data_IF_993494208984
#
_entry.id   IF_993494208984
#
_cell.length_a   1.000
_cell.length_b   1.000
_cell.length_c   1.000
_cell.angle_alpha   90.00
_cell.angle_beta   90.00
_cell.angle_gamma   90.00
#
_symmetry.space_group_name_H-M   'P 1'
#
loop_
_entity.id
_entity.type
_entity.pdbx_description
1 polymer ?
#
# COMPACT_ATOMS: atom_id res chain seq x y z
N UNK A 1 -22.11 -7.32 12.25
CA UNK A 1 -21.59 -6.44 10.81
C UNK A 1 -20.41 -5.89 10.81
N UNK A 2 -19.43 -6.72 9.95
CA UNK A 2 -17.88 -6.54 10.27
C UNK A 2 -17.87 -4.88 9.47
N UNK A 3 -17.01 -4.23 10.05
CA UNK A 3 -16.59 -2.94 9.72
C UNK A 3 -15.33 -3.48 8.76
N UNK A 4 -15.74 -3.32 7.49
CA UNK A 4 -14.06 -2.54 7.18
C UNK A 4 -13.07 -2.25 7.04
N UNK A 5 -12.27 -2.98 7.07
CA UNK A 5 -10.68 -2.30 8.08
C UNK A 5 -9.82 -2.63 6.31
N UNK A 6 -9.02 -1.47 6.05
CA UNK A 6 -8.39 -1.24 4.79
C UNK A 6 -8.52 -0.15 3.88
N UNK A 7 -7.34 0.11 3.18
CA UNK A 7 -7.65 1.64 2.38
C UNK A 7 -8.40 0.39 0.82
N UNK A 8 -8.84 -0.54 0.57
CA UNK A 8 -8.58 -1.34 -0.49
C UNK A 8 -10.43 -1.09 -0.87
N UNK A 9 -10.98 -0.08 -0.69
CA UNK A 9 -12.18 0.40 -1.06
C UNK A 9 -12.59 0.13 -2.49
N UNK A 10 -14.03 -0.13 -3.07
CA UNK A 10 -14.48 -0.32 -4.69
C UNK A 10 -14.89 0.93 -4.84
N UNK A 11 -15.10 1.10 -6.05
CA UNK A 11 -15.53 2.32 -7.03
C UNK A 11 -17.14 2.30 -7.09
N UNK A 12 -17.75 1.37 -6.56
CA UNK A 12 -19.36 1.57 -6.48
C UNK A 12 -19.96 2.08 -5.13
N UNK A 13 -18.74 2.88 -4.61
CA UNK A 13 -19.74 3.50 -3.00
C UNK A 13 -19.94 4.45 -3.74
N UNK A 14 -21.06 5.10 -2.98
CA UNK A 14 -21.88 5.90 -2.91
C UNK A 14 -21.00 7.31 -2.46
N UNK A 15 -19.63 6.98 -1.39
CA UNK A 15 -18.81 7.63 -0.54
C UNK A 15 -17.71 8.57 -1.93
N UNK A 16 -17.28 7.77 -3.45
CA UNK A 16 -16.97 8.38 -4.12
C UNK A 16 -17.48 9.48 -4.76
N UNK A 17 -18.60 9.78 -4.85
CA UNK A 17 -19.75 10.85 -5.81
C UNK A 17 -19.92 11.82 -4.77
N UNK A 18 -19.68 12.01 -3.57
CA UNK A 18 -19.71 13.35 -2.96
C UNK A 18 -18.53 14.37 -3.16
N UNK A 19 -18.82 15.87 -3.80
CA UNK A 19 -17.82 16.69 -3.80
C UNK A 19 -17.22 16.92 -2.78
N UNK A 20 -16.20 17.06 -2.77
CA UNK A 20 -15.01 17.52 -1.93
C UNK A 20 -15.05 19.51 -1.94
N UNK A 21 -16.09 19.69 -1.40
CA UNK A 21 -16.22 21.23 -1.04
C UNK A 21 -15.24 21.51 0.42
N UNK A 22 -15.65 22.76 0.61
CA UNK A 22 -15.16 23.75 1.72
C UNK A 22 -13.90 23.09 2.15
N UNK A 23 -12.60 23.22 1.21
CA UNK A 23 -11.30 23.08 1.44
C UNK A 23 -10.32 24.36 0.51
N UNK A 24 -9.94 24.58 0.94
CA UNK A 24 -9.19 26.03 0.30
C UNK A 24 -7.59 25.73 -0.22
N UNK A 25 -7.36 25.97 -1.04
CA UNK A 25 -5.62 25.54 -1.56
C UNK A 25 -4.91 26.35 -0.81
N UNK A 26 -3.86 25.86 -0.55
CA UNK A 26 -2.43 26.61 0.46
C UNK A 26 -1.68 27.41 -0.68
N UNK A 27 -1.52 28.95 0.09
CA UNK A 27 -0.93 29.95 -0.25
C UNK A 27 0.40 29.45 -0.57
N UNK A 28 1.44 28.30 0.04
CA UNK A 28 2.37 28.14 -0.34
C UNK A 28 2.65 26.73 -1.12
N UNK A 29 1.95 26.31 -1.39
CA UNK A 29 1.39 24.93 -2.76
C UNK A 29 0.43 24.60 -2.53
N UNK A 30 0.14 24.99 -3.60
CA UNK A 30 -1.31 24.71 -4.21
C UNK A 30 -1.88 23.40 -4.99
N UNK A 31 -1.24 22.48 -4.49
CA UNK A 31 -1.39 20.89 -4.54
C UNK A 31 -1.79 20.42 -3.13
N UNK A 32 -2.02 21.30 -2.13
CA UNK A 32 -2.21 20.94 -0.64
C UNK A 32 -3.83 21.46 -0.63
N UNK A 33 -4.81 21.68 -0.22
CA UNK A 33 -6.04 21.82 -0.06
C UNK A 33 -6.41 21.72 1.61
N UNK A 34 -6.71 22.59 2.05
CA UNK A 34 -6.61 22.05 3.67
C UNK A 34 -7.94 23.11 3.95
N UNK A 35 -8.72 22.27 5.42
CA UNK A 35 -9.73 22.56 6.00
C UNK A 35 -9.48 24.31 6.82
N UNK A 36 -10.46 25.14 6.04
CA UNK A 36 -9.82 26.75 6.77
C UNK A 36 -9.30 26.81 8.41
N UNK A 37 -8.85 27.19 8.60
CA UNK A 37 -8.27 27.80 9.90
C UNK A 37 -7.17 26.58 10.25
N UNK A 38 -6.83 25.23 10.00
CA UNK A 38 -5.68 24.71 10.11
C UNK A 38 -4.26 24.36 8.81
N UNK A 39 -4.23 25.86 8.26
CA UNK A 39 -3.05 26.00 7.74
C UNK A 39 -1.87 26.02 7.80
N UNK A 40 -1.29 25.36 9.45
CA UNK A 40 -0.45 24.80 9.82
C UNK A 40 -0.27 23.76 9.50
N UNK A 41 -1.37 22.87 9.80
CA UNK A 41 -1.07 21.44 9.50
C UNK A 41 -0.65 21.61 7.71
N UNK A 42 -1.61 21.95 7.19
CA UNK A 42 -0.89 22.43 5.73
C UNK A 42 0.23 22.18 5.34
N UNK A 43 0.90 23.49 6.12
CA UNK A 43 2.77 23.71 5.58
C UNK A 43 3.02 22.43 5.85
N UNK A 44 2.89 21.77 7.14
CA UNK A 44 3.68 20.44 7.25
C UNK A 44 3.63 19.61 6.41
N UNK A 45 2.60 19.33 5.88
CA UNK A 45 2.19 18.36 4.77
C UNK A 45 2.82 19.21 3.38
N UNK A 46 2.76 20.21 2.96
CA UNK A 46 3.43 20.92 1.88
C UNK A 46 5.22 20.77 2.03
N UNK A 47 5.42 20.65 3.23
CA UNK A 47 6.62 20.32 3.16
C UNK A 47 7.99 18.99 3.54
N UNK A 48 6.39 17.97 3.64
CA UNK A 48 7.02 16.70 3.64
C UNK A 48 6.54 16.02 2.08
N UNK A 49 5.47 16.92 1.46
CA UNK A 49 5.13 16.16 0.27
C UNK A 49 5.98 16.04 -1.13
N UNK A 50 7.01 17.01 -1.40
CA UNK A 50 8.25 17.16 -2.33
C UNK A 50 8.82 15.72 -2.16
N UNK A 51 9.48 15.53 -1.08
CA UNK A 51 10.25 13.94 -0.72
C UNK A 51 8.90 12.71 -0.77
N UNK A 52 8.51 12.66 -0.55
CA UNK A 52 7.25 11.72 -0.62
C UNK A 52 6.56 11.43 -1.76
N UNK A 53 6.50 12.19 -2.92
CA UNK A 53 6.96 12.37 -4.37
C UNK A 53 7.84 11.89 -4.87
N UNK A 54 9.03 12.27 -4.54
CA UNK A 54 10.26 11.41 -5.15
C UNK A 54 10.94 10.17 -4.88
N UNK A 55 9.88 9.53 -3.60
CA UNK A 55 10.52 8.54 -2.78
C UNK A 55 8.89 7.39 -3.82
N UNK A 56 8.03 7.71 -3.96
CA UNK A 56 6.94 6.57 -4.92
C UNK A 56 7.13 7.06 -6.40
N UNK A 57 8.23 8.07 -7.43
CA UNK A 57 8.55 7.80 -8.82
C UNK A 57 10.15 7.56 -8.73
N UNK A 58 10.45 7.28 -7.59
CA UNK A 58 12.14 6.35 -8.09
C UNK A 58 11.37 4.71 -7.31
N UNK A 59 11.09 4.71 -6.72
CA UNK A 59 10.05 3.39 -6.47
C UNK A 59 9.48 2.82 -7.51
N UNK A 60 8.33 3.77 -7.94
CA UNK A 60 7.82 2.89 -8.90
C UNK A 60 7.66 3.51 -10.52
N UNK A 61 9.25 4.05 -10.73
CA UNK A 61 10.01 3.51 -11.62
C UNK A 61 9.49 5.56 -12.76
N UNK A 62 8.40 5.81 -12.88
CA UNK A 62 7.72 6.40 -13.85
C UNK A 62 6.85 8.04 -12.50
N UNK A 63 7.21 9.27 -13.55
CA UNK A 63 6.60 10.32 -12.79
C UNK A 63 5.46 10.21 -12.07
N UNK A 64 4.48 10.81 -11.63
CA UNK A 64 2.91 11.09 -11.22
C UNK A 64 2.41 11.59 -12.95
N UNK A 65 1.26 10.77 -13.52
CA UNK A 65 0.80 11.32 -14.51
C UNK A 65 0.47 12.96 -14.57
N UNK A 66 -0.40 12.72 -13.34
CA UNK A 66 -0.80 14.35 -12.98
C UNK A 66 0.04 15.19 -11.69
N UNK A 67 0.27 15.93 -11.15
CA UNK A 67 0.68 16.38 -9.95
C UNK A 67 -0.54 16.18 -9.09
N UNK A 68 -0.02 15.41 -7.78
CA UNK A 68 -0.52 14.84 -6.98
C UNK A 68 -1.65 16.09 -6.05
N UNK A 69 -2.67 15.71 -5.59
CA UNK A 69 -3.41 16.79 -4.78
C UNK A 69 -3.93 16.14 -3.30
N UNK A 70 -3.39 16.79 -2.54
CA UNK A 70 -3.89 16.16 -1.05
C UNK A 70 -4.83 16.97 -0.42
N UNK A 71 -6.03 16.58 0.46
CA UNK A 71 -6.43 17.05 0.78
C UNK A 71 -6.29 17.15 2.44
N UNK A 72 -6.34 18.11 3.36
CA UNK A 72 -5.92 18.01 4.90
C UNK A 72 -6.80 18.21 5.75
N UNK A 73 -7.81 16.94 6.08
CA UNK A 73 -8.44 17.61 7.27
C UNK A 73 -7.87 17.78 8.52
N UNK A 74 -8.59 19.47 9.43
CA UNK A 74 -8.01 19.60 10.55
C UNK A 74 -8.96 19.16 11.78
N UNK A 75 -10.41 18.75 11.44
CA UNK A 75 -10.89 17.84 12.26
C UNK A 75 -11.64 15.97 11.71
N UNK A 76 -12.14 15.65 12.43
CA UNK A 76 -12.34 14.41 12.64
C UNK A 76 -13.95 14.08 11.84
N UNK A 77 -14.43 15.26 12.25
CA UNK A 77 -15.83 15.39 11.47
C UNK A 77 -15.35 15.58 9.75
N UNK A 78 -14.59 16.51 9.44
CA UNK A 78 -14.32 16.37 7.84
C UNK A 78 -13.85 15.22 7.26
N UNK A 79 -13.04 14.49 8.44
CA UNK A 79 -12.25 13.63 7.56
C UNK A 79 -13.65 12.51 7.84
N UNK A 80 -14.49 11.93 8.51
CA UNK A 80 -15.51 10.76 8.37
C UNK A 80 -16.57 11.15 7.47
N UNK A 81 -16.08 12.74 7.02
CA UNK A 81 -17.00 12.75 5.72
C UNK A 81 -16.88 11.88 4.55
N UNK A 82 -15.37 11.85 4.21
CA UNK A 82 -14.96 11.42 3.18
C UNK A 82 -14.56 10.04 3.88
N UNK A 83 -14.06 9.61 4.62
CA UNK A 83 -12.84 8.41 5.05
C UNK A 83 -14.45 7.45 5.98
N UNK A 84 -15.17 6.65 5.82
CA UNK A 84 -16.53 5.99 6.24
C UNK A 84 -15.56 4.61 7.20
N UNK A 85 -14.18 4.09 6.55
CA UNK A 85 -13.37 3.24 6.90
C UNK A 85 -12.96 3.58 8.73
N UNK A 86 -13.12 3.25 9.83
CA UNK A 86 -12.68 3.36 11.05
C UNK A 86 -11.48 3.29 11.46
N UNK A 87 -10.54 3.81 12.15
CA UNK A 87 -9.25 3.82 12.49
C UNK A 87 -8.06 4.19 11.55
N UNK A 88 -8.55 4.76 10.38
CA UNK A 88 -7.76 5.29 9.15
C UNK A 88 -7.05 6.71 9.67
N UNK A 89 -5.71 6.58 9.42
CA UNK A 89 -4.95 7.96 9.63
C UNK A 89 -5.14 9.07 8.47
N UNK A 90 -5.00 8.27 6.91
CA UNK A 90 -5.07 8.43 5.50
C UNK A 90 -5.55 7.89 4.99
N UNK A 91 -6.17 7.92 3.67
CA UNK A 91 -7.23 7.08 2.63
C UNK A 91 -7.08 8.07 1.09
N UNK A 92 -6.60 7.35 -0.33
CA UNK A 92 -6.46 7.71 -1.15
C UNK A 92 -8.10 7.02 -1.59
N UNK A 93 -9.15 7.84 -2.01
CA UNK A 93 -10.95 7.70 -2.22
C UNK A 93 -11.28 6.69 -3.30
N UNK A 94 -11.97 6.33 -4.05
CA UNK A 94 -12.18 5.34 -5.58
C UNK A 94 -11.89 6.53 -6.79
N UNK A 95 -12.68 8.36 -6.58
CA UNK A 95 -12.25 9.14 -7.18
C UNK A 95 -10.62 9.66 -7.28
N UNK A 96 -9.49 8.99 -6.64
CA UNK A 96 -8.51 9.00 -6.72
C UNK A 96 -7.90 10.31 -5.75
N UNK A 97 -8.51 11.06 -4.97
CA UNK A 97 -8.60 12.07 -3.61
C UNK A 97 -7.91 11.36 -2.93
N UNK A 98 -6.86 11.85 -2.27
CA UNK A 98 -5.88 11.63 -1.32
C UNK A 98 -6.83 12.49 0.30
N UNK A 99 -6.90 11.99 1.14
CA UNK A 99 -7.58 12.73 2.39
C UNK A 99 -6.54 12.74 3.69
N UNK A 100 -6.15 13.34 4.00
CA UNK A 100 -5.33 13.26 5.00
C UNK A 100 -6.29 13.48 6.81
N UNK A 101 -6.21 12.44 7.74
CA UNK A 101 -6.78 12.46 9.21
C UNK A 101 -5.63 14.06 10.06
N UNK A 102 -7.26 14.02 10.65
CA UNK A 102 -6.15 15.46 11.61
C UNK A 102 -5.32 14.42 12.82
N UNK A 103 -5.40 13.44 12.92
CA UNK A 103 -4.95 12.32 13.76
C UNK A 103 -3.03 12.54 13.12
N UNK A 104 -3.13 12.77 12.13
CA UNK A 104 -1.22 12.92 11.65
C UNK A 104 -0.94 14.51 11.82
N UNK A 105 -1.83 15.31 12.56
CA UNK A 105 -1.58 16.87 12.93
C UNK A 105 -1.21 16.07 14.66
N UNK A 106 -2.07 15.81 15.14
CA UNK A 106 -1.53 15.17 17.20
C UNK A 106 -1.01 14.38 16.97
N UNK A 107 -1.93 13.40 17.43
CA UNK A 107 -1.15 11.97 17.48
C UNK A 107 -0.16 11.20 17.05
N UNK A 108 -0.23 11.26 16.08
CA UNK A 108 0.57 10.32 15.08
C UNK A 108 1.34 11.23 13.96
N UNK A 109 1.63 12.52 14.14
CA UNK A 109 2.09 13.48 13.58
C UNK A 109 3.78 12.89 13.12
N UNK A 110 4.58 11.68 13.84
CA UNK A 110 5.71 11.11 14.14
C UNK A 110 4.99 10.42 12.53
N UNK A 111 4.47 10.02 11.77
CA UNK A 111 3.49 8.82 11.08
C UNK A 111 3.13 9.69 9.46
N UNK A 112 3.62 10.90 10.08
CA UNK A 112 3.10 11.72 8.32
C UNK A 112 3.76 11.52 7.43
N UNK A 113 5.37 11.70 7.17
CA UNK A 113 6.04 11.22 6.15
C UNK A 113 5.65 9.71 5.78
N UNK A 114 5.54 8.73 6.50
CA UNK A 114 5.63 7.63 5.87
C UNK A 114 4.44 7.23 5.45
N UNK A 115 3.18 7.54 6.11
CA UNK A 115 2.12 7.51 5.76
C UNK A 115 1.14 8.35 3.86
N UNK A 116 2.09 9.42 4.21
CA UNK A 116 1.92 10.04 2.66
C UNK A 116 2.57 9.36 1.81
N UNK A 117 3.53 9.21 1.90
CA UNK A 117 4.10 8.59 1.16
C UNK A 117 3.77 6.58 0.47
N UNK A 118 3.23 6.48 1.45
CA UNK A 118 2.23 5.33 1.30
C UNK A 118 0.66 5.39 0.63
N UNK A 119 0.42 6.45 0.48
CA UNK A 119 -1.22 6.86 0.23
C UNK A 119 -1.07 7.44 -0.83
N UNK A 120 0.43 8.10 -1.54
CA UNK A 120 0.48 8.83 -2.88
C UNK A 120 0.87 7.66 -3.53
N UNK A 121 1.29 6.21 -3.17
CA UNK A 121 1.67 5.33 -3.71
C UNK A 121 0.59 4.77 -4.38
N UNK A 122 -0.23 4.58 -3.14
CA UNK A 122 -1.67 3.87 -3.86
C UNK A 122 -2.20 5.47 -5.33
N UNK A 123 -2.16 6.29 -4.78
CA UNK A 123 -2.53 7.06 -6.23
C UNK A 123 -2.13 7.91 -7.48
N UNK A 124 -0.54 7.16 -6.88
CA UNK A 124 0.38 7.14 -8.43
C UNK A 124 -0.38 6.13 -9.38
N UNK A 125 -0.56 5.15 -8.42
CA UNK A 125 -0.70 3.64 -9.19
C UNK A 125 -2.53 3.97 -10.01
N UNK A 126 -3.52 4.51 -9.39
CA UNK A 126 -4.67 4.89 -9.39
C UNK A 126 -4.81 5.79 -10.72
N UNK A 127 -3.88 6.88 -10.77
CA UNK A 127 -3.66 7.67 -11.94
C UNK A 127 -3.70 6.76 -13.10
N UNK A 128 -3.27 5.86 -13.19
CA UNK A 128 -2.58 4.81 -14.49
C UNK A 128 -3.75 3.96 -14.76
N UNK A 129 -4.44 2.97 -13.74
CA UNK A 129 -5.06 1.65 -13.82
C UNK A 129 -6.60 2.59 -12.93
N UNK A 130 -6.64 2.94 -12.42
CA UNK A 130 -8.01 3.48 -11.93
C UNK A 130 -7.42 3.00 -10.80
N UNK A 131 -8.50 3.41 -9.06
CA UNK A 131 -8.44 3.17 -8.18
C UNK A 131 -9.09 1.35 -7.74
N UNK A 132 -7.94 0.81 -6.98
CA UNK A 132 -8.18 -0.54 -6.19
C UNK A 132 -8.53 -1.07 -7.95
N UNK A 133 -8.10 -1.34 -9.04
CA UNK A 133 -8.21 -2.38 -10.43
C UNK A 133 -8.47 -3.48 -9.74
N UNK A 134 -9.62 -4.53 -10.34
CA UNK A 134 -9.08 -5.77 -10.06
C UNK A 134 -8.17 -6.65 -10.24
N UNK A 135 -7.51 -6.08 -11.51
CA UNK A 135 -6.26 -7.29 -12.21
C UNK A 135 -4.88 -6.94 -11.26
N UNK A 136 -5.31 -5.91 -10.30
CA UNK A 136 -4.10 -5.86 -9.21
C UNK A 136 -4.61 -6.82 -8.02
N UNK A 137 -3.45 -7.83 -7.85
CA UNK A 137 -3.83 -8.40 -6.29
C UNK A 137 -3.65 -7.35 -5.43
N UNK A 138 -4.25 -7.13 -4.13
CA UNK A 138 -4.32 -6.85 -3.07
C UNK A 138 -3.16 -6.84 -2.22
N UNK A 139 -2.45 -7.95 -2.16
CA UNK A 139 -1.31 -8.36 -1.67
C UNK A 139 -0.15 -7.54 -2.42
N UNK A 140 -0.33 -7.31 -3.36
CA UNK A 140 0.94 -6.89 -3.88
C UNK A 140 0.15 -5.30 -4.62
N UNK A 141 -0.57 -4.38 -4.57
CA UNK A 141 -1.29 -3.17 -4.42
C UNK A 141 -0.79 -3.00 -2.90
N UNK A 142 -0.86 -3.41 -1.65
CA UNK A 142 -0.43 -3.07 -0.11
C UNK A 142 0.92 -2.84 0.28
N UNK A 143 1.79 -3.95 -0.96
CA UNK A 143 2.82 -4.53 -0.51
C UNK A 143 3.77 -3.57 -1.09
N UNK A 144 3.21 -3.32 -2.29
CA UNK A 144 4.34 -2.45 -2.68
C UNK A 144 4.21 -1.01 -2.31
N UNK A 145 2.80 -0.30 -1.82
CA UNK A 145 2.69 0.82 -1.46
C UNK A 145 3.79 0.71 0.11
N UNK A 146 3.42 -0.47 0.78
CA UNK A 146 4.25 -0.40 2.16
C UNK A 146 5.68 -0.10 1.67
N UNK A 147 6.08 -1.07 0.77
CA UNK A 147 8.02 -0.92 0.49
C UNK A 147 7.89 0.23 0.57
N UNK A 148 7.54 1.13 -0.79
CA UNK A 148 7.59 2.31 -0.78
C UNK A 148 7.76 3.29 0.27
N UNK A 149 6.48 2.98 1.11
CA UNK A 149 6.54 3.90 2.38
C UNK A 149 7.64 3.50 3.43
N UNK A 150 8.69 3.03 3.20
CA UNK A 150 9.42 1.91 4.28
C UNK A 150 9.34 1.03 5.64
N UNK A 151 7.69 1.11 5.03
CA UNK A 151 7.49 -0.12 6.14
C UNK A 151 5.55 1.13 6.74
N UNK A 152 5.50 2.53 6.22
CA UNK A 152 4.07 2.69 6.39
C UNK A 152 2.93 1.84 5.87
N UNK A 153 2.23 1.71 7.13
CA UNK A 153 0.80 0.65 6.82
C UNK A 153 1.23 -0.73 7.18
N UNK A 154 2.37 -1.11 7.58
CA UNK A 154 2.76 -2.13 8.12
C UNK A 154 3.40 -1.81 9.43
N UNK A 155 3.63 -0.95 9.76
CA UNK A 155 4.27 -0.63 11.32
C UNK A 155 4.09 -1.63 12.33
N UNK A 156 2.71 -2.05 12.40
CA UNK A 156 2.01 -2.52 13.89
C UNK A 156 2.43 -4.05 14.13
N UNK A 157 2.58 -4.55 13.09
CA UNK A 157 3.88 -6.31 13.86
C UNK A 157 5.31 -6.52 12.58
N UNK A 158 6.32 -7.08 13.15
CA UNK A 158 7.41 -6.95 12.47
C UNK A 158 7.67 -8.03 12.35
N UNK A 159 9.16 -8.26 11.22
CA UNK A 159 9.79 -9.58 10.53
C UNK A 159 9.13 -10.47 11.10
N UNK A 160 9.60 -10.36 12.44
CA UNK A 160 9.98 -12.13 13.34
C UNK A 160 8.40 -12.40 13.68
N UNK A 161 7.56 -11.46 13.42
CA UNK A 161 6.34 -12.28 13.99
C UNK A 161 5.57 -12.68 12.93
N UNK A 162 6.05 -12.09 12.22
CA UNK A 162 5.47 -12.47 10.36
C UNK A 162 6.03 -13.75 10.10
N UNK A 163 7.53 -13.98 9.96
CA UNK A 163 7.96 -15.26 10.10
C UNK A 163 7.31 -16.61 11.15
N UNK A 164 7.43 -16.11 12.43
CA UNK A 164 6.68 -17.04 12.97
C UNK A 164 5.26 -17.36 12.29
N UNK A 165 4.11 -16.37 12.10
CA UNK A 165 3.09 -16.40 11.45
C UNK A 165 3.60 -17.51 10.28
N UNK A 166 4.04 -17.39 9.41
CA UNK A 166 4.61 -18.10 7.96
C UNK A 166 4.64 -19.42 8.70
N UNK A 167 5.86 -19.56 9.48
CA UNK A 167 5.81 -21.39 10.31
C UNK A 167 5.13 -21.77 10.87
N UNK A 168 4.18 -21.27 11.01
CA UNK A 168 2.58 -21.80 11.50
C UNK A 168 1.71 -21.97 10.54
N UNK A 169 1.63 -21.71 9.60
CA UNK A 169 1.23 -22.09 7.88
C UNK A 169 0.11 -21.05 7.28
N UNK A 170 0.02 -20.04 8.17
CA UNK A 170 -0.47 -18.87 8.20
C UNK A 170 0.57 -17.98 7.18
N UNK A 171 -0.67 -17.14 5.59
CA UNK A 171 0.10 -17.29 4.61
C UNK A 171 -0.57 -16.64 3.96
N UNK A 172 -0.30 -15.33 2.95
CA UNK A 172 -0.86 -14.34 2.29
C UNK A 172 -1.19 -15.83 1.15
N UNK A 173 -2.37 -16.08 0.93
CA UNK A 173 -2.88 -16.48 -0.15
C UNK A 173 -2.49 -16.16 -1.63
N UNK A 174 -1.76 -16.43 -2.36
CA UNK A 174 -1.36 -16.15 -3.78
C UNK A 174 -2.00 -16.68 -5.01
N UNK A 175 -3.04 -17.57 -4.48
CA UNK A 175 -4.27 -18.34 -5.99
C UNK A 175 -5.11 -17.82 -5.95
N UNK A 176 -5.52 -16.58 -5.42
CA UNK A 176 -6.59 -16.14 -5.10
C UNK A 176 -6.72 -14.90 -6.03
N UNK A 177 -7.50 -14.57 -6.94
CA UNK A 177 -7.78 -13.61 -7.73
C UNK A 177 -9.10 -12.51 -7.62
N UNK A 178 -8.71 -11.53 -7.65
CA UNK A 178 -9.52 -10.59 -7.57
C UNK A 178 -10.58 -10.45 -8.51
N UNK A 179 -11.58 -9.86 -8.45
CA UNK A 179 -12.66 -9.51 -9.42
C UNK A 179 -13.03 -8.29 -9.23
N UNK A 180 -13.96 -7.41 -10.10
CA UNK A 180 -14.56 -6.07 -9.68
C UNK A 180 -15.47 -6.12 -8.24
N UNK A 181 -16.38 -7.28 -8.07
CA UNK A 181 -17.02 -7.28 -6.81
C UNK A 181 -16.70 -7.87 -5.90
N UNK A 182 -15.50 -8.43 -6.18
CA UNK A 182 -14.78 -9.12 -5.01
C UNK A 182 -13.56 -9.31 -4.67
N UNK A 183 -13.07 -8.40 -3.93
CA UNK A 183 -11.17 -7.90 -3.56
C UNK A 183 -10.82 -9.30 -2.43
N UNK A 184 -9.81 -10.16 -2.38
CA UNK A 184 -9.56 -10.73 -1.12
C UNK A 184 -8.54 -9.77 -0.60
N UNK A 185 -8.88 -9.80 0.31
CA UNK A 185 -8.12 -8.58 2.14
C UNK A 185 -7.50 -9.91 2.82
N UNK A 186 -7.34 -9.66 3.61
CA UNK A 186 -6.45 -9.83 5.06
C UNK A 186 -6.87 -11.21 5.85
N UNK A 187 -8.71 -11.01 5.55
CA UNK A 187 -9.29 -11.95 5.91
C UNK A 187 -9.64 -13.05 5.16
N UNK A 188 -9.46 -13.13 3.98
CA UNK A 188 -8.84 -14.41 2.73
C UNK A 188 -7.94 -14.91 2.83
N UNK A 189 -7.16 -14.67 3.74
CA UNK A 189 -5.87 -15.63 4.04
C UNK A 189 -6.21 -15.90 5.32
N UNK A 190 -7.10 -15.78 6.17
CA UNK A 190 -6.93 -16.00 7.45
C UNK A 190 -6.03 -15.26 8.09
N UNK A 191 -5.88 -13.75 8.06
CA UNK A 191 -4.62 -12.75 8.46
C UNK A 191 -5.31 -11.81 9.34
N UNK A 192 -4.56 -11.22 10.37
CA UNK A 192 -5.03 -9.76 10.67
C UNK A 192 -4.14 -8.97 9.11
N UNK A 193 -4.98 -7.50 9.25
CA UNK A 193 -4.48 -6.99 8.40
C UNK A 193 -2.94 -6.35 8.90
N UNK A 194 -2.75 -6.63 9.87
CA UNK A 194 -1.20 -5.81 9.77
C UNK A 194 -0.24 -6.85 9.55
N UNK A 195 -0.66 -8.27 9.79
CA UNK A 195 0.02 -9.52 9.41
C UNK A 195 -0.09 -9.69 7.61
N UNK A 196 -0.76 -9.23 6.87
CA UNK A 196 -1.53 -9.28 5.47
C UNK A 196 -0.09 -8.12 5.30
N UNK A 197 -0.33 -6.83 5.70
CA UNK A 197 0.34 -5.72 5.14
C UNK A 197 1.91 -6.08 5.52
N UNK A 198 2.58 -6.45 6.28
CA UNK A 198 4.03 -6.75 6.10
C UNK A 198 4.16 -7.81 5.78
N UNK A 199 3.79 -8.95 5.75
CA UNK A 199 4.04 -10.23 4.68
C UNK A 199 3.67 -9.93 3.10
N UNK A 200 2.94 -8.90 2.90
CA UNK A 200 2.57 -8.74 1.65
C UNK A 200 4.17 -7.66 1.09
N UNK A 201 4.28 -6.97 2.14
CA UNK A 201 5.36 -6.00 1.99
C UNK A 201 6.85 -6.68 1.54
N UNK A 202 7.03 -7.85 2.87
CA UNK A 202 8.51 -8.58 2.67
C UNK A 202 8.08 -9.46 1.28
N UNK A 203 7.20 -9.88 0.51
CA UNK A 203 7.04 -10.79 -0.59
C UNK A 203 7.47 -9.82 -1.91
N UNK A 204 7.32 -8.21 -1.99
CA UNK A 204 7.14 -7.98 -2.58
C UNK A 204 8.49 -7.65 -2.75
N UNK A 205 9.50 -6.97 -1.53
CA UNK A 205 11.12 -6.76 -1.09
C UNK A 205 11.88 -8.05 -1.46
N UNK A 206 11.44 -9.30 -1.22
CA UNK A 206 12.00 -10.19 -1.76
C UNK A 206 12.20 -10.71 -3.48
N UNK A 207 11.14 -10.43 -3.71
CA UNK A 207 10.66 -9.89 -5.25
C UNK A 207 11.56 -9.34 -6.26
N UNK A 208 11.50 -7.77 -5.81
CA UNK A 208 12.93 -6.65 -6.39
C UNK A 208 13.91 -7.35 -5.52
N UNK A 209 14.60 -7.78 -4.92
CA UNK A 209 15.43 -7.95 -3.93
C UNK A 209 16.70 -8.77 -5.20
N UNK A 210 15.96 -9.57 -5.49
CA UNK A 210 16.18 -11.21 -6.63
C UNK A 210 16.42 -10.66 -7.93
N UNK A 211 15.54 -9.70 -8.58
CA UNK A 211 16.51 -9.43 -9.62
C UNK A 211 15.92 -8.21 -10.10
N UNK A 212 16.13 -6.97 -9.62
CA UNK A 212 15.50 -5.68 -9.65
C UNK A 212 15.00 -5.08 -11.44
N UNK A 213 15.73 -5.73 -12.07
CA UNK A 213 15.34 -5.33 -13.45
C UNK A 213 14.08 -5.94 -14.18
N UNK A 214 13.72 -7.40 -13.55
CA UNK A 214 12.26 -7.70 -13.92
C UNK A 214 11.23 -7.37 -13.13
N UNK A 215 11.71 -6.79 -11.79
CA UNK A 215 10.67 -6.38 -11.25
C UNK A 215 10.18 -5.34 -11.31
N UNK A 216 10.98 -4.66 -12.15
CA UNK A 216 10.87 -3.04 -13.07
C UNK A 216 10.30 -3.42 -13.83
N UNK A 217 10.38 -4.16 -14.84
CA UNK A 217 9.89 -4.80 -15.98
C UNK A 217 8.34 -5.16 -15.46
N UNK A 218 7.67 -6.23 -14.49
CA UNK A 218 6.70 -6.26 -13.63
C UNK A 218 5.89 -5.37 -13.73
N UNK A 219 6.64 -4.07 -12.74
CA UNK A 219 5.63 -3.20 -12.23
C UNK A 219 5.42 -1.99 -13.74
N UNK A 220 5.90 -1.82 -14.52
CA UNK A 220 6.10 -0.77 -15.52
C UNK A 220 4.83 -1.34 -16.33
N UNK A 221 4.40 -3.28 -16.85
CA UNK A 221 3.20 -3.34 -17.12
C UNK A 221 2.31 -3.25 -16.68
N UNK A 222 2.58 -3.55 -15.18
CA UNK A 222 0.95 -3.35 -14.31
C UNK A 222 0.70 -1.46 -14.53
N UNK A 223 1.69 -0.73 -14.69
CA UNK A 223 1.36 0.56 -14.77
C UNK A 223 0.84 0.79 -16.55
N UNK A 224 1.08 0.00 -17.02
CA UNK A 224 0.58 0.20 -18.17
C UNK A 224 -0.94 -0.17 -18.71
N UNK A 225 -1.42 -0.73 -17.70
CA UNK A 225 -3.12 -1.27 -17.34
C UNK A 225 -2.92 -2.57 -18.14
N UNK A 226 -2.18 -3.65 -18.19
CA UNK A 226 -1.36 -4.95 -18.26
C UNK A 226 -2.15 -5.71 -16.89
N UNK A 227 -2.49 -6.94 -16.87
CA UNK A 227 -3.47 -7.65 -16.61
C UNK A 227 -2.00 -8.26 -15.05
N UNK A 228 -2.24 -8.16 -13.92
CA UNK A 228 -0.88 -8.88 -12.98
C UNK A 228 -0.46 -10.05 -13.29
N UNK A 229 -1.47 -10.78 -13.24
CA UNK A 229 -0.91 -12.50 -13.77
C UNK A 229 -0.56 -12.56 -15.15
N UNK A 230 -1.13 -12.14 -15.92
CA UNK A 230 -0.38 -11.66 -17.37
C UNK A 230 1.40 -11.08 -17.39
N UNK A 231 1.14 -10.31 -16.82
CA UNK A 231 2.50 -9.24 -16.73
C UNK A 231 3.34 -9.96 -15.75
N UNK A 232 3.21 -10.59 -14.67
CA UNK A 232 4.01 -11.52 -13.87
C UNK A 232 3.97 -12.63 -14.65
N UNK A 233 3.62 -13.28 -15.42
CA UNK A 233 4.18 -14.98 -16.38
C UNK A 233 4.81 -14.30 -17.10
N UNK A 234 4.89 -12.89 -17.85
CA UNK A 234 5.48 -12.65 -19.43
C UNK A 234 7.11 -12.26 -18.60
N UNK A 235 7.03 -11.91 -17.13
CA UNK A 235 8.44 -11.87 -16.83
C UNK A 235 9.38 -12.88 -16.15
N UNK A 236 8.50 -13.36 -15.18
CA UNK A 236 9.00 -15.03 -14.69
C UNK A 236 8.43 -16.47 -15.10
N UNK A 237 7.86 -16.03 -16.08
CA UNK A 237 7.48 -17.49 -16.65
C UNK A 237 6.74 -18.82 -15.96
N UNK A 238 6.27 -17.96 -15.16
CA UNK A 238 5.25 -18.80 -14.24
C UNK A 238 4.49 -17.57 -13.20
N UNK A 239 3.45 -18.44 -12.75
CA UNK A 239 2.16 -17.72 -11.47
C UNK A 239 3.25 -17.51 -10.45
N UNK A 240 2.59 -16.43 -9.55
CA UNK A 240 3.02 -15.43 -8.39
C UNK A 240 3.67 -16.72 -7.75
N UNK A 241 2.36 -17.44 -6.85
CA UNK A 241 2.15 -18.59 -6.44
C UNK A 241 3.36 -19.66 -6.22
N UNK A 242 4.04 -19.89 -7.52
CA UNK A 242 5.02 -20.80 -7.89
C UNK A 242 5.96 -19.87 -7.74
N UNK A 243 6.15 -19.02 -8.17
CA UNK A 243 7.57 -17.50 -8.03
C UNK A 243 7.79 -17.72 -6.61
N UNK A 244 6.86 -17.28 -5.72
CA UNK A 244 6.82 -16.88 -4.43
C UNK A 244 6.92 -18.40 -3.20
N UNK A 245 6.77 -19.31 -3.92
CA UNK A 245 6.88 -20.43 -2.77
C UNK A 245 8.03 -20.24 -2.30
N UNK A 246 9.68 -20.10 -3.13
CA UNK A 246 10.75 -19.89 -2.80
C UNK A 246 11.08 -18.85 -1.37
N UNK A 247 10.21 -17.97 -1.44
CA UNK A 247 10.31 -16.76 -0.26
C UNK A 247 9.81 -17.62 1.07
N UNK A 248 8.44 -17.67 0.99
CA UNK A 248 8.08 -18.93 2.11
C UNK A 248 9.24 -20.66 2.55
N UNK A 249 10.03 -21.07 0.88
CA UNK A 249 10.03 -21.96 1.77
C UNK A 249 12.32 -21.45 2.58
N UNK A 250 12.19 -20.35 1.98
CA UNK A 250 13.58 -19.60 3.04
C UNK A 250 13.45 -19.43 4.40
N UNK A 251 12.10 -19.05 4.77
CA UNK A 251 11.79 -18.78 5.90
C UNK A 251 11.03 -19.78 6.76
N UNK A 252 11.31 -21.05 6.09
CA UNK A 252 10.80 -22.11 6.49
C UNK A 252 12.47 -22.98 6.59
N UNK A 253 12.89 -22.96 5.88
CA UNK A 253 14.46 -23.09 5.85
C UNK A 253 14.99 -23.07 7.19
N UNK A 254 15.31 -21.73 7.13
CA UNK A 254 15.89 -21.04 8.77
C UNK A 254 15.59 -21.37 9.59
N UNK A 255 14.20 -22.52 10.13
CA UNK A 255 13.81 -23.49 11.06
C UNK A 255 14.34 -24.42 11.53
N UNK A 256 15.12 -25.01 10.03
CA UNK A 256 15.92 -26.08 10.40
C UNK A 256 17.47 -26.07 10.96
N UNK A 257 17.53 -27.18 12.15
CA UNK A 257 18.28 -26.85 13.06
C UNK A 257 20.02 -27.25 12.01
N UNK A 258 21.14 -26.53 12.39
CA UNK A 258 21.94 -26.91 11.66
C UNK A 258 22.62 -27.96 11.60
N UNK A 259 22.40 -29.08 11.02
CA UNK A 259 23.04 -30.39 10.73
C UNK A 259 24.46 -30.13 11.36
N UNK A 260 25.17 -29.89 12.61
CA UNK A 260 26.44 -30.22 12.74
C UNK A 260 27.08 -31.13 11.97
N UNK A 261 28.23 -30.84 10.82
CA UNK A 261 28.66 -31.86 9.72
C UNK A 261 29.03 -32.79 10.99
N UNK A 262 29.77 -34.08 10.10
CA UNK A 262 29.59 -35.42 11.09
C UNK A 262 31.33 -35.18 10.99
N UNK A 263 31.60 -35.35 12.21
CA UNK A 263 33.16 -35.26 12.35
C UNK A 263 33.70 -36.56 11.61
N UNK A 264 34.88 -36.07 10.77
CA UNK A 264 35.53 -37.01 9.83
C UNK A 264 36.21 -37.79 10.72
N UNK A 265 36.56 -39.08 10.35
CA UNK A 265 37.11 -40.31 11.18
C UNK A 265 38.49 -40.36 11.48
#
# INVERSE_FOLDING_TARGET
>A
MAGLQGCALTVSDPRALRPIDSFVPLASDARVWVEPGYEDYGERVAAALPAAIELVEQAHYLPFARPPRVHVCGTDDCFRRYVMTPRLSAAVVPDNRLILSPNLDGRESHRLQTLLTHELAHLHLGQRIGHYHSTLPVWFHEGWASLTAEGGGAEYTSDDKVFESIRAGRKVNLDVRDAPDKRHRASASGLSIHDFYRQSMLLVSWLKAQDEARFRALVLAVQANTDFEIAFWNVYGQAPATRLSAFYDGVLGDNQPVQAAPARP
#
